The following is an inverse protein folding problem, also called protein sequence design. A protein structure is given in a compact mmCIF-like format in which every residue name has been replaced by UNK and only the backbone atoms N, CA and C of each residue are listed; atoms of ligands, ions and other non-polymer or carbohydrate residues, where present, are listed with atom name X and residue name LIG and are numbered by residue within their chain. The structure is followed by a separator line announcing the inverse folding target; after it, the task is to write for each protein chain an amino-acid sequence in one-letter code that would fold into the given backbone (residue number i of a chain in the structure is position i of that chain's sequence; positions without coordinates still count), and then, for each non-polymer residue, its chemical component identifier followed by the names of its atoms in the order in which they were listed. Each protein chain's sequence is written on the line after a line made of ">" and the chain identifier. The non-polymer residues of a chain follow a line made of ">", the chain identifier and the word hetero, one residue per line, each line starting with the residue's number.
data_IF_554347370944
#
_entry.id   IF_554347370944
#
_cell.length_a   1.000
_cell.length_b   1.000
_cell.length_c   1.000
_cell.angle_alpha   90.00
_cell.angle_beta   90.00
_cell.angle_gamma   90.00
#
_symmetry.space_group_name_H-M   'P 1'
#
loop_
_entity.id
_entity.type
_entity.pdbx_description
1 polymer ?
#
# COMPACT_ATOMS: atom_id res chain seq x y z
N UNK A 1 12.73 0.61 21.12
CA UNK A 1 12.51 1.96 21.69
C UNK A 1 11.95 2.74 20.40
N UNK A 2 11.11 1.79 19.03
CA UNK A 2 10.75 2.12 17.41
C UNK A 2 9.07 3.00 17.96
N UNK A 3 8.46 3.04 18.68
CA UNK A 3 6.96 3.24 18.84
C UNK A 3 6.09 4.02 18.56
N UNK A 4 6.92 5.09 17.75
CA UNK A 4 5.94 6.29 16.80
C UNK A 4 6.56 6.91 15.87
N UNK A 5 7.92 6.55 15.29
CA UNK A 5 8.23 7.11 14.21
C UNK A 5 7.87 5.95 13.37
N UNK A 6 6.42 6.95 11.75
CA UNK A 6 6.38 5.92 11.10
C UNK A 6 7.49 7.08 10.01
N UNK A 7 7.85 6.40 9.26
CA UNK A 7 8.35 7.02 7.68
C UNK A 7 8.44 8.19 6.98
N UNK A 8 8.47 9.72 6.92
CA UNK A 8 7.64 10.83 6.87
C UNK A 8 6.82 10.83 7.18
N UNK A 9 6.01 10.37 8.27
CA UNK A 9 4.64 10.67 8.90
C UNK A 9 4.87 12.00 10.10
N UNK A 10 4.34 12.64 9.40
CA UNK A 10 4.10 13.99 10.59
C UNK A 10 2.34 14.60 10.20
N UNK A 11 2.23 14.67 11.37
CA UNK A 11 0.18 15.32 11.16
C UNK A 11 0.26 16.17 10.31
N UNK A 12 -0.62 16.03 8.87
CA UNK A 12 -0.97 17.18 8.12
C UNK A 12 -0.03 16.92 7.01
N UNK A 13 1.25 15.84 6.66
CA UNK A 13 2.00 15.31 5.94
C UNK A 13 1.67 14.05 5.51
N UNK A 14 2.00 13.63 4.08
CA UNK A 14 1.97 12.55 3.04
C UNK A 14 1.56 10.77 3.60
N UNK A 15 0.55 10.10 3.14
CA UNK A 15 -0.15 8.73 3.61
C UNK A 15 1.56 7.93 3.67
N UNK A 16 1.28 6.94 4.70
CA UNK A 16 2.27 6.22 5.04
C UNK A 16 2.40 5.60 3.96
N UNK A 17 1.47 5.16 3.25
CA UNK A 17 1.64 4.28 1.85
C UNK A 17 2.09 4.95 0.35
N UNK A 18 2.74 5.91 0.32
CA UNK A 18 2.65 7.00 -0.87
C UNK A 18 4.54 7.55 -0.38
N UNK A 19 5.26 6.63 0.65
CA UNK A 19 6.76 7.29 0.87
C UNK A 19 7.06 5.96 -0.15
N UNK A 20 8.16 6.51 -0.91
CA UNK A 20 9.03 6.08 -1.78
C UNK A 20 9.83 4.42 -1.24
N UNK A 21 9.60 3.47 -1.11
CA UNK A 21 10.63 2.11 -0.47
C UNK A 21 11.51 1.58 -1.79
N UNK A 22 12.62 2.24 -1.01
CA UNK A 22 13.77 2.06 -1.27
C UNK A 22 14.93 1.65 -0.41
N UNK A 23 15.92 0.79 -0.71
CA UNK A 23 16.81 0.13 0.39
C UNK A 23 17.21 1.46 0.93
N UNK A 24 18.16 2.03 -0.18
CA UNK A 24 18.41 3.54 0.72
C UNK A 24 17.59 4.76 1.33
N UNK A 25 16.68 4.57 0.78
CA UNK A 25 15.72 4.95 1.64
C UNK A 25 15.23 4.32 2.84
N UNK A 26 15.24 3.15 2.99
CA UNK A 26 14.33 2.47 4.50
C UNK A 26 15.75 2.65 5.66
N UNK A 27 16.92 3.07 4.58
CA UNK A 27 18.58 2.83 5.55
C UNK A 27 18.28 4.21 6.16
N UNK A 28 17.91 5.14 5.58
CA UNK A 28 17.92 6.27 5.72
C UNK A 28 17.21 7.07 6.79
N UNK A 29 15.78 6.23 6.98
CA UNK A 29 14.70 6.81 7.96
C UNK A 29 14.59 5.42 8.77
N UNK A 30 16.04 4.41 9.14
CA UNK A 30 16.20 4.05 10.02
C UNK A 30 15.49 2.53 10.35
N UNK A 31 15.37 2.19 8.92
CA UNK A 31 14.39 0.73 8.82
C UNK A 31 15.15 -0.37 7.98
N UNK A 32 16.48 -0.46 7.96
CA UNK A 32 17.59 -0.93 6.80
C UNK A 32 17.01 -2.45 6.94
N UNK A 33 16.35 -3.16 7.64
CA UNK A 33 16.16 -4.90 7.93
C UNK A 33 14.86 -4.84 7.13
N UNK A 34 13.75 -3.34 6.28
CA UNK A 34 12.51 -3.84 6.17
C UNK A 34 12.54 -4.95 4.69
N UNK A 35 13.96 -4.70 3.75
CA UNK A 35 13.82 -6.15 2.77
C UNK A 35 14.01 -7.00 3.26
N UNK A 36 14.19 -7.10 4.39
CA UNK A 36 14.14 -8.71 4.81
C UNK A 36 12.92 -9.51 5.49
N UNK A 37 11.89 -8.61 5.86
CA UNK A 37 10.19 -9.02 5.93
C UNK A 37 9.67 -8.61 4.57
N UNK A 38 10.01 -8.37 3.75
CA UNK A 38 9.25 -7.35 2.84
C UNK A 38 10.00 -7.27 1.18
N UNK A 39 9.41 -8.78 0.55
CA UNK A 39 10.10 -9.13 -0.63
C UNK A 39 9.65 -8.34 -1.53
N UNK A 40 8.46 -7.75 -1.94
CA UNK A 40 7.78 -7.45 -3.11
C UNK A 40 7.14 -5.84 -2.15
N UNK A 41 7.94 -4.70 -2.25
CA UNK A 41 7.73 -3.71 -1.50
C UNK A 41 6.43 -3.14 -2.51
N UNK A 42 5.33 -2.61 -2.38
CA UNK A 42 4.45 -1.55 -2.76
C UNK A 42 3.85 -0.79 -2.00
N UNK A 43 3.79 0.48 -2.57
CA UNK A 43 2.86 1.86 -2.01
C UNK A 43 2.27 2.63 -3.06
N UNK A 44 1.04 3.39 -2.66
CA UNK A 44 0.46 4.19 -3.93
C UNK A 44 0.83 4.99 -5.07
N UNK A 45 2.23 5.18 -4.33
CA UNK A 45 3.40 5.57 -5.67
C UNK A 45 3.42 4.85 -6.68
N UNK A 46 3.69 3.98 -6.25
CA UNK A 46 4.28 2.29 -7.29
C UNK A 46 3.04 1.94 -7.84
N UNK A 47 1.78 2.22 -7.16
CA UNK A 47 0.21 1.70 -8.32
C UNK A 47 -0.01 2.46 -8.68
N UNK A 48 -0.15 4.08 -8.54
CA UNK A 48 0.01 4.99 -9.88
C UNK A 48 0.80 5.18 -10.70
N UNK A 49 1.68 5.01 -11.03
CA UNK A 49 2.69 4.68 -11.58
C UNK A 49 2.89 3.67 -12.72
N UNK A 50 2.37 2.43 -12.27
CA UNK A 50 1.66 1.50 -12.53
C UNK A 50 0.41 1.41 -13.56
N UNK A 51 -0.16 2.03 -12.79
CA UNK A 51 -2.00 2.56 -13.66
C UNK A 51 -0.90 3.84 -15.19
N UNK A 52 -0.29 4.36 -15.13
CA UNK A 52 0.04 5.63 -16.12
C UNK A 52 0.76 4.78 -17.00
N UNK A 53 1.89 3.86 -16.45
CA UNK A 53 2.36 3.06 -17.45
C UNK A 53 1.85 2.16 -18.35
N UNK A 54 1.32 0.84 -17.76
CA UNK A 54 0.35 -0.05 -18.60
C UNK A 54 -0.86 0.44 -19.21
N UNK A 55 -1.06 1.61 -18.72
CA UNK A 55 -2.18 1.70 -19.54
C UNK A 55 -3.50 1.07 -19.05
N UNK A 56 -4.78 1.30 -19.32
CA UNK A 56 -6.19 0.84 -19.21
C UNK A 56 -6.30 -0.73 -19.71
N UNK A 57 -5.70 -0.86 -20.56
CA UNK A 57 -5.71 -2.43 -21.34
C UNK A 57 -4.75 -3.37 -20.62
N UNK A 58 -3.84 -3.14 -19.55
CA UNK A 58 -3.07 -3.72 -19.15
C UNK A 58 -3.00 -4.10 -17.60
N UNK A 59 -3.57 -2.86 -17.34
CA UNK A 59 -3.96 -2.41 -16.30
C UNK A 59 -5.28 -2.81 -15.51
N UNK A 60 -5.92 -3.67 -14.57
CA UNK A 60 -7.39 -4.07 -14.65
C UNK A 60 -7.59 -3.64 -13.25
N UNK A 61 -8.67 -3.76 -12.81
CA UNK A 61 -9.43 -3.49 -11.56
C UNK A 61 -8.95 -4.67 -10.85
N UNK A 62 -8.44 -5.73 -11.23
CA UNK A 62 -8.03 -7.12 -10.59
C UNK A 62 -6.94 -6.46 -10.19
N UNK A 63 -5.79 -5.96 -11.32
CA UNK A 63 -4.49 -5.50 -10.66
C UNK A 63 -4.28 -4.35 -9.53
N UNK A 64 -5.39 -3.78 -9.75
CA UNK A 64 -5.42 -2.47 -8.67
C UNK A 64 -5.80 -3.18 -7.66
N UNK A 65 -6.35 -4.09 -6.66
CA UNK A 65 -7.15 -4.60 -5.69
C UNK A 65 -5.78 -5.59 -5.26
N UNK A 66 -5.54 -6.35 -6.50
CA UNK A 66 -4.11 -7.07 -5.53
C UNK A 66 -3.06 -6.59 -5.20
N UNK A 67 -2.57 -4.95 -5.88
CA UNK A 67 -1.00 -4.48 -5.67
C UNK A 67 -1.72 -3.84 -4.21
N UNK A 68 -2.98 -3.02 -4.05
CA UNK A 68 -3.53 -2.52 -2.58
C UNK A 68 -3.36 -3.41 -1.46
N UNK A 69 -4.09 -4.72 -1.67
CA UNK A 69 -3.46 -5.84 -0.91
C UNK A 69 -2.29 -6.16 -0.73
N UNK A 70 -1.37 -6.47 -1.73
CA UNK A 70 0.05 -6.51 -1.34
C UNK A 70 0.62 -5.46 -0.77
N UNK A 71 -0.06 -4.13 -0.81
CA UNK A 71 0.70 -2.93 0.11
C UNK A 71 0.33 -2.96 1.97
N UNK A 72 -1.44 -3.56 1.57
CA UNK A 72 -1.83 -3.85 3.27
C UNK A 72 -1.02 -4.78 3.81
N UNK A 73 -0.19 -6.30 2.89
CA UNK A 73 -0.46 -7.23 3.70
C UNK A 73 0.99 -7.25 3.96
N UNK A 74 1.83 -6.28 3.28
CA UNK A 74 3.49 -5.90 3.30
C UNK A 74 3.38 -4.69 4.73
N UNK A 75 2.91 -4.09 4.86
CA UNK A 75 2.35 -3.09 6.04
C UNK A 75 2.15 -4.20 7.50
N UNK A 76 1.34 -5.04 7.41
CA UNK A 76 1.39 -6.09 8.38
C UNK A 76 2.73 -6.98 8.57
N UNK A 77 3.11 -7.90 7.76
CA UNK A 77 4.84 -7.85 7.57
C UNK A 77 6.02 -7.34 8.54
N UNK A 78 5.57 -6.34 8.35
CA UNK A 78 6.74 -5.42 8.76
C UNK A 78 6.47 -4.43 10.30
N UNK A 79 4.99 -3.69 9.99
CA UNK A 79 4.57 -3.86 11.47
C UNK A 79 3.95 -4.24 12.40
N UNK A 80 4.74 -5.48 13.16
CA UNK A 80 4.47 -6.61 13.99
C UNK A 80 3.55 -6.28 15.07
N UNK A 81 3.64 -5.22 15.45
CA UNK A 81 3.14 -4.69 16.75
C UNK A 81 1.35 -4.08 16.45
N UNK A 82 0.42 -4.71 17.04
CA UNK A 82 -0.76 -4.66 16.49
C UNK A 82 -0.93 -3.49 17.25
N UNK A 83 -0.40 -2.50 18.04
CA UNK A 83 -0.99 -1.13 18.41
C UNK A 83 -0.27 -0.02 17.90
N UNK A 84 0.51 -0.79 16.28
CA UNK A 84 0.97 0.24 15.92
C UNK A 84 0.30 1.20 14.54
N UNK A 85 0.21 2.67 14.67
CA UNK A 85 -0.88 3.39 14.20
C UNK A 85 -0.90 3.38 12.27
N UNK A 86 0.32 2.76 11.78
CA UNK A 86 0.08 2.47 10.62
C UNK A 86 -0.61 1.07 10.59
N UNK A 87 -0.84 0.24 11.03
CA UNK A 87 -1.49 -1.15 11.26
C UNK A 87 -3.04 -0.83 10.90
N UNK A 88 -3.44 0.65 12.05
CA UNK A 88 -4.74 1.27 12.24
C UNK A 88 -5.73 1.70 10.27
N UNK A 89 -3.98 2.52 10.19
CA UNK A 89 -4.12 2.68 8.51
C UNK A 89 -4.67 1.68 7.44
N UNK A 90 -3.70 0.72 8.01
CA UNK A 90 -4.19 -0.21 6.85
C UNK A 90 -5.40 -1.19 6.88
N UNK A 91 -5.99 -1.13 8.13
CA UNK A 91 -7.25 -1.76 8.74
C UNK A 91 -8.07 -0.67 7.96
N UNK A 92 -8.03 0.47 7.92
CA UNK A 92 -8.80 1.10 7.29
C UNK A 92 -9.09 1.46 5.99
N UNK A 93 -8.01 1.15 4.89
CA UNK A 93 -7.55 1.05 3.80
C UNK A 93 -8.19 -0.32 3.27
N UNK A 94 -7.96 -1.92 4.29
CA UNK A 94 -9.14 -3.09 3.85
C UNK A 94 -10.27 -2.67 3.86
N UNK A 95 -10.48 -1.91 5.02
CA UNK A 95 -12.28 -1.98 4.40
C UNK A 95 -12.62 -0.87 3.66
N UNK A 96 -12.33 0.10 3.36
CA UNK A 96 -12.78 0.68 2.06
C UNK A 96 -12.41 0.44 0.95
N UNK A 97 -11.43 -0.72 0.81
CA UNK A 97 -11.03 -1.69 -0.78
C UNK A 97 -12.26 -2.65 -0.56
N UNK A 98 -12.75 -3.47 0.17
CA UNK A 98 -13.55 -4.12 0.43
C UNK A 98 -14.63 -3.92 0.16
N UNK A 99 -15.20 -2.80 0.31
CA UNK A 99 -16.66 -1.59 0.37
C UNK A 99 -16.46 -1.18 -1.28
N UNK A 100 -15.44 -0.70 -1.70
CA UNK A 100 -15.00 -0.22 -2.86
C UNK A 100 -15.33 -1.05 -3.96
N UNK A 101 -14.47 -2.20 -3.61
CA UNK A 101 -14.77 -3.78 -4.45
C UNK A 101 -16.38 -3.87 -4.89
N UNK A 102 -16.92 -4.14 -4.05
CA UNK A 102 -18.69 -4.43 -4.19
C UNK A 102 -19.44 -3.60 -4.87
N UNK A 103 -19.38 -2.07 -5.00
CA UNK A 103 -19.71 -1.03 -5.23
C UNK A 103 -20.14 -1.40 -6.76
N UNK A 104 -21.33 -1.36 -7.67
CA UNK A 104 -21.82 -1.42 -8.43
C UNK A 104 -21.10 -1.50 -9.83
N UNK A 105 -20.61 -0.04 -9.68
CA UNK A 105 -20.01 0.53 -10.83
C UNK A 105 -18.82 -0.29 -11.24
N UNK A 106 -17.95 -0.58 -10.03
CA UNK A 106 -16.52 -1.12 -10.16
C UNK A 106 -17.12 -2.64 -10.53
N UNK A 107 -17.91 -3.08 -10.39
CA UNK A 107 -18.31 -4.97 -10.53
C UNK A 107 -18.69 -4.50 -11.73
N UNK A 108 -19.02 -3.54 -12.45
CA UNK A 108 -19.43 -3.40 -14.02
C UNK A 108 -18.68 -3.20 -14.89
N UNK A 109 -17.02 -2.66 -14.02
CA UNK A 109 -16.48 -2.52 -15.09
C UNK A 109 -15.40 -3.25 -15.21
N UNK A 110 -14.96 -4.27 -13.65
CA UNK A 110 -14.40 -5.25 -13.27
C UNK A 110 -15.16 -6.41 -14.92
N UNK A 111 -15.86 -6.60 -14.89
CA UNK A 111 -16.79 -7.93 -16.14
C UNK A 111 -16.44 -6.98 -17.25
N UNK A 112 -16.16 -5.54 -17.63
CA UNK A 112 -15.70 -5.08 -18.61
C UNK A 112 -14.59 -5.45 -19.49
N UNK A 113 -13.24 -5.87 -18.20
CA UNK A 113 -11.98 -5.93 -18.50
C UNK A 113 -11.43 -7.52 -18.72
N UNK A 114 -12.64 -8.55 -18.18
CA UNK A 114 -12.21 -9.97 -18.77
C UNK A 114 -12.98 -10.17 -20.45
#
# INVERSE_FOLDING_TARGET
>A
MWKTKVPGWKAGKLSPFSWDITPENCEKEGFPDYFSYVEKPMNLTKIKKRIYQKGRHQYTIANFIEDVKLMIKNCYLFNRNAANPVRAAADGFDADLAAWAQRPDVLRLKALEE
#
